data_IF_651618527432
#
_entry.id   IF_651618527432
#
_cell.length_a   1.000
_cell.length_b   1.000
_cell.length_c   1.000
_cell.angle_alpha   90.00
_cell.angle_beta   90.00
_cell.angle_gamma   90.00
#
_symmetry.space_group_name_H-M   'P 1'
#
loop_
_entity.id
_entity.type
_entity.pdbx_description
1 polymer ?
#
# COMPACT_ATOMS: atom_id res chain seq x y z
N UNK A 1 88.81 -6.07 -14.62
CA UNK A 1 87.70 -5.54 -14.69
C UNK A 1 86.56 -6.35 -15.33
N UNK A 2 85.93 -6.94 -15.09
CA UNK A 2 84.72 -6.97 -15.72
C UNK A 2 83.58 -6.99 -14.41
N UNK A 3 82.73 -6.19 -13.91
CA UNK A 3 81.59 -6.66 -13.30
C UNK A 3 80.05 -7.08 -14.29
N UNK A 4 79.91 -8.43 -13.93
CA UNK A 4 78.76 -8.90 -14.54
C UNK A 4 77.41 -8.94 -13.66
N UNK A 5 76.44 -7.61 -13.46
CA UNK A 5 75.52 -7.72 -12.73
C UNK A 5 74.51 -9.19 -12.98
N UNK A 6 74.31 -9.83 -11.68
CA UNK A 6 73.55 -11.19 -11.51
C UNK A 6 71.72 -10.61 -11.39
N UNK A 7 71.54 -9.32 -11.10
CA UNK A 7 70.11 -8.83 -10.97
C UNK A 7 69.13 -8.97 -12.36
N UNK A 8 69.68 -9.12 -13.50
CA UNK A 8 68.49 -9.30 -14.31
C UNK A 8 67.82 -9.88 -14.25
N UNK A 9 68.09 -11.10 -13.70
CA UNK A 9 66.81 -12.26 -14.41
C UNK A 9 65.44 -12.43 -13.05
N UNK A 10 65.68 -11.57 -11.98
CA UNK A 10 64.67 -11.44 -10.94
C UNK A 10 63.67 -10.60 -10.91
N UNK A 11 63.97 -9.56 -11.85
CA UNK A 11 62.72 -8.23 -12.08
C UNK A 11 61.45 -8.72 -13.15
N UNK A 12 61.62 -9.81 -13.83
CA UNK A 12 60.59 -10.19 -14.61
C UNK A 12 59.45 -11.06 -13.63
N UNK A 13 60.21 -12.40 -12.89
CA UNK A 13 59.68 -12.80 -11.89
C UNK A 13 58.32 -11.76 -10.86
N UNK A 14 59.38 -11.08 -10.38
CA UNK A 14 58.68 -10.69 -9.07
C UNK A 14 57.39 -9.35 -10.16
N UNK A 15 57.70 -8.80 -10.81
CA UNK A 15 56.38 -7.78 -11.57
C UNK A 15 55.29 -9.04 -11.93
N UNK A 16 55.79 -10.07 -12.78
CA UNK A 16 54.47 -10.92 -12.64
C UNK A 16 53.37 -11.66 -11.60
N UNK A 17 54.21 -11.74 -10.67
CA UNK A 17 53.86 -11.84 -9.12
C UNK A 17 52.95 -11.03 -8.66
N UNK A 18 53.01 -9.36 -8.96
CA UNK A 18 52.78 -8.28 -8.44
C UNK A 18 51.07 -8.09 -9.27
N UNK A 19 51.13 -8.04 -10.33
CA UNK A 19 49.90 -8.21 -11.25
C UNK A 19 49.03 -9.45 -11.02
N UNK A 20 49.61 -10.73 -10.21
CA UNK A 20 48.36 -11.55 -9.98
C UNK A 20 47.69 -11.37 -8.67
N UNK A 21 48.34 -10.43 -7.71
CA UNK A 21 48.31 -10.28 -6.43
C UNK A 21 46.45 -9.20 -7.04
N UNK A 22 46.88 -8.38 -7.91
CA UNK A 22 45.88 -7.08 -8.15
C UNK A 22 45.01 -7.86 -8.98
N UNK A 23 44.68 -8.84 -9.77
CA UNK A 23 44.22 -9.57 -10.59
C UNK A 23 43.35 -10.64 -9.50
N UNK A 24 44.00 -10.57 -8.56
CA UNK A 24 42.77 -11.74 -7.73
C UNK A 24 41.95 -10.97 -6.24
N UNK A 25 42.76 -9.73 -6.15
CA UNK A 25 42.05 -8.76 -5.44
C UNK A 25 41.26 -8.24 -6.14
N UNK A 26 40.66 -7.63 -7.45
CA UNK A 26 39.87 -7.09 -8.38
C UNK A 26 38.82 -8.65 -8.95
N UNK A 27 39.25 -9.86 -9.02
CA UNK A 27 38.22 -10.95 -9.00
C UNK A 27 37.40 -11.20 -7.26
N UNK A 28 38.01 -10.83 -6.19
CA UNK A 28 37.53 -11.27 -4.75
C UNK A 28 36.53 -9.91 -4.27
N UNK A 29 36.67 -8.85 -5.01
CA UNK A 29 36.19 -7.22 -4.73
C UNK A 29 34.85 -7.93 -5.46
N UNK A 30 34.15 -9.04 -5.67
CA UNK A 30 32.34 -9.04 -5.85
C UNK A 30 32.01 -7.52 -4.95
N UNK A 31 31.31 -6.32 -5.68
CA UNK A 31 30.89 -5.39 -5.23
C UNK A 31 29.28 -5.76 -4.27
N UNK A 32 30.37 -5.40 -3.00
CA UNK A 32 29.20 -5.58 -1.81
C UNK A 32 28.09 -5.06 -2.55
N UNK A 33 27.00 -5.51 -3.54
CA UNK A 33 25.89 -5.19 -3.90
C UNK A 33 25.18 -4.55 -2.03
N UNK A 34 24.85 -3.63 -1.42
CA UNK A 34 23.93 -3.43 -0.65
C UNK A 34 22.68 -3.34 -1.46
N UNK A 35 22.42 -4.69 -0.88
CA UNK A 35 20.71 -5.42 -0.97
C UNK A 35 20.19 -4.79 -0.63
N UNK A 36 19.63 -3.42 -1.61
CA UNK A 36 18.78 -2.82 -1.61
C UNK A 36 17.57 -3.84 -1.39
N UNK A 37 16.96 -4.09 -0.37
CA UNK A 37 15.86 -4.51 -0.14
C UNK A 37 15.17 -4.40 -1.31
N UNK A 38 14.51 -5.27 -2.17
CA UNK A 38 13.26 -5.05 -3.08
C UNK A 38 12.53 -3.92 -2.74
N UNK A 39 12.29 -2.87 -2.33
CA UNK A 39 11.26 -1.83 -1.78
C UNK A 39 10.19 -2.51 -2.72
N UNK A 40 8.75 -3.14 -2.36
CA UNK A 40 7.92 -3.94 -3.16
C UNK A 40 7.12 -2.02 -3.78
N UNK A 41 7.10 -3.15 -5.55
CA UNK A 41 6.89 -2.04 -5.96
C UNK A 41 5.41 -1.01 -6.00
N UNK A 42 4.44 -1.16 -5.27
CA UNK A 42 3.39 -0.93 -4.71
C UNK A 42 3.46 -0.30 -3.34
N UNK A 43 2.32 0.57 -2.78
CA UNK A 43 2.04 1.79 -2.03
C UNK A 43 1.41 0.26 -0.83
N UNK A 44 0.43 -0.20 -1.18
CA UNK A 44 0.12 -0.59 -0.61
C UNK A 44 0.11 -2.00 -0.90
N UNK A 45 -0.10 -2.67 0.73
CA UNK A 45 0.50 -4.20 1.10
C UNK A 45 -0.56 -5.09 1.18
N UNK A 46 -1.71 -4.48 1.69
CA UNK A 46 -2.97 -5.21 1.38
C UNK A 46 -3.96 -5.24 0.49
N UNK A 47 -4.67 -6.70 0.43
CA UNK A 47 -4.92 -7.13 -0.80
C UNK A 47 -6.50 -7.78 -0.13
N UNK A 48 -7.53 -6.44 0.19
CA UNK A 48 -8.61 -6.58 0.65
C UNK A 48 -9.63 -7.19 -0.52
N UNK A 49 -10.26 -7.84 -0.16
CA UNK A 49 -11.60 -7.66 -1.33
C UNK A 49 -13.04 -7.42 -0.36
N UNK A 50 -14.18 -7.68 -1.20
CA UNK A 50 -15.72 -6.40 -0.98
C UNK A 50 -16.39 -7.73 -0.62
N UNK A 51 -15.80 -9.07 -0.18
CA UNK A 51 -16.55 -10.02 -0.25
C UNK A 51 -16.37 -11.13 1.07
N UNK A 52 -17.11 -12.13 1.09
CA UNK A 52 -16.75 -13.17 2.35
C UNK A 52 -16.25 -12.35 3.93
N UNK A 53 -15.11 -13.13 4.36
CA UNK A 53 -14.82 -13.00 5.18
C UNK A 53 -14.68 -10.99 5.51
N UNK A 54 -14.05 -10.45 4.93
CA UNK A 54 -14.53 -9.01 4.83
C UNK A 54 -15.48 -8.59 4.69
N UNK A 55 -16.76 -9.10 4.46
CA UNK A 55 -18.08 -8.50 3.98
C UNK A 55 -19.27 -9.21 5.14
N UNK A 56 -18.67 -9.47 6.38
CA UNK A 56 -19.46 -10.50 7.35
C UNK A 56 -20.04 -9.57 7.90
N UNK A 57 -19.78 -8.33 8.68
CA UNK A 57 -20.64 -7.30 9.12
C UNK A 57 -20.84 -6.51 8.13
N UNK A 58 -21.57 -6.55 6.68
CA UNK A 58 -22.44 -5.77 6.15
C UNK A 58 -23.69 -6.59 5.91
N UNK A 59 -24.78 -5.66 6.52
CA UNK A 59 -26.44 -6.62 6.47
C UNK A 59 -26.44 -6.82 5.22
N UNK A 60 -27.77 -7.76 5.27
CA UNK A 60 -28.69 -8.38 4.08
C UNK A 60 -27.25 -9.52 3.30
N UNK A 61 -26.08 -10.17 3.77
CA UNK A 61 -25.33 -10.46 3.31
C UNK A 61 -24.77 -10.51 1.58
N UNK A 62 -24.82 -8.98 1.79
CA UNK A 62 -24.40 -8.09 0.84
C UNK A 62 -22.94 -8.00 0.29
N UNK A 63 -22.38 -7.42 -0.67
CA UNK A 63 -20.83 -7.09 -0.21
C UNK A 63 -21.10 -5.44 -0.09
N UNK A 64 -19.23 -5.60 0.20
CA UNK A 64 -19.04 -4.47 0.94
C UNK A 64 -18.94 -2.87 0.17
N UNK A 65 -19.12 -3.77 -1.18
CA UNK A 65 -18.61 -2.62 -2.30
C UNK A 65 -17.17 -2.21 -2.46
N UNK A 66 -16.63 -1.92 -4.25
CA UNK A 66 -15.81 -1.76 -4.32
C UNK A 66 -15.05 -0.33 -3.84
N UNK A 67 -15.61 0.77 -3.55
CA UNK A 67 -15.25 1.87 -3.40
C UNK A 67 -15.02 2.25 -1.74
N UNK A 68 -15.67 1.43 -0.98
CA UNK A 68 -15.65 1.15 0.22
C UNK A 68 -14.28 0.47 0.61
N UNK A 69 -13.55 -0.63 -0.22
CA UNK A 69 -12.85 -1.44 -0.17
C UNK A 69 -11.85 -0.80 -0.31
N UNK A 70 -11.67 0.14 -1.64
CA UNK A 70 -10.24 0.56 -1.74
C UNK A 70 -10.15 1.75 -1.11
N UNK A 71 -11.24 2.58 -0.26
CA UNK A 71 -10.76 3.41 0.44
C UNK A 71 -10.10 3.04 2.12
N UNK A 72 -11.03 1.94 2.12
CA UNK A 72 -10.37 1.05 3.44
C UNK A 72 -8.91 0.99 3.00
N UNK A 73 -8.52 0.35 2.41
CA UNK A 73 -6.80 0.47 2.23
C UNK A 73 -6.39 1.33 1.92
N UNK A 74 -6.67 2.67 1.44
CA UNK A 74 -5.93 3.83 1.21
C UNK A 74 -6.00 4.46 2.58
N UNK A 75 -7.29 4.91 3.65
CA UNK A 75 -7.28 4.70 4.89
C UNK A 75 -6.19 4.40 5.77
N UNK A 76 -6.23 2.90 5.74
CA UNK A 76 -5.44 1.89 6.98
C UNK A 76 -4.14 2.24 6.45
N UNK A 77 -3.58 2.43 4.94
CA UNK A 77 -1.87 2.66 4.50
C UNK A 77 -1.57 4.21 5.39
N UNK A 78 -2.85 4.95 5.37
CA UNK A 78 -2.33 6.31 6.00
C UNK A 78 -3.10 6.34 7.61
N UNK A 79 -3.03 5.47 8.39
CA UNK A 79 -3.45 5.17 9.51
C UNK A 79 -4.62 5.97 9.98
N UNK A 80 -5.66 6.25 9.26
CA UNK A 80 -7.06 6.88 9.61
C UNK A 80 -7.98 6.12 10.07
N UNK A 81 -8.48 6.53 10.87
CA UNK A 81 -9.71 5.82 12.00
C UNK A 81 -11.13 6.76 11.71
N UNK A 82 -12.39 6.18 11.04
CA UNK A 82 -13.61 6.85 10.78
C UNK A 82 -13.53 7.42 12.51
N UNK A 83 -14.67 8.72 12.57
CA UNK A 83 -15.13 9.32 13.61
C UNK A 83 -16.64 9.64 13.54
N UNK A 84 -16.98 10.04 14.33
CA UNK A 84 -18.39 10.64 14.59
C UNK A 84 -19.35 9.60 14.44
N UNK A 85 -21.09 10.24 14.19
CA UNK A 85 -21.90 9.14 14.34
C UNK A 85 -22.60 8.93 13.20
N UNK A 86 -22.79 8.40 12.51
CA UNK A 86 -23.34 8.13 10.73
C UNK A 86 -24.92 7.44 11.27
N UNK A 87 -26.10 8.03 10.56
CA UNK A 87 -27.13 7.36 10.72
C UNK A 87 -28.27 7.78 9.34
N UNK A 88 -28.63 6.69 8.51
CA UNK A 88 -29.51 6.68 7.69
C UNK A 88 -30.16 5.49 7.55
N UNK A 89 -31.18 5.18 6.64
CA UNK A 89 -31.89 4.29 6.13
C UNK A 89 -31.88 3.85 4.92
N UNK A 90 -31.04 2.86 4.53
CA UNK A 90 -31.16 2.09 2.86
C UNK A 90 -32.21 2.12 2.19
N UNK A 91 -32.34 2.00 1.27
CA UNK A 91 -33.72 1.67 0.36
C UNK A 91 -34.42 0.85 0.66
N UNK A 92 -33.49 -0.43 1.03
CA UNK A 92 -34.33 -1.98 1.26
C UNK A 92 -34.68 -1.80 2.97
N UNK A 93 -34.39 -0.71 3.53
CA UNK A 93 -35.64 -0.37 4.48
C UNK A 93 -34.61 -1.11 5.97
N UNK A 94 -33.12 -1.26 5.69
CA UNK A 94 -32.19 -1.26 6.76
C UNK A 94 -31.82 -0.23 7.35
N UNK A 95 -31.99 0.01 8.72
CA UNK A 95 -31.57 1.17 9.85
C UNK A 95 -30.00 1.21 9.41
N UNK A 96 -28.93 2.16 9.62
CA UNK A 96 -28.20 2.39 10.00
C UNK A 96 -27.53 2.92 10.92
N UNK A 97 -27.06 3.03 12.03
CA UNK A 97 -26.95 3.75 13.21
C UNK A 97 -25.89 3.48 13.94
N UNK A 98 -24.73 3.99 13.87
CA UNK A 98 -23.34 4.25 14.30
C UNK A 98 -22.83 4.92 15.18
N UNK A 99 -22.03 4.70 15.94
CA UNK A 99 -20.87 5.58 16.65
C UNK A 99 -19.63 5.14 16.16
N UNK A 100 -19.09 5.64 15.79
CA UNK A 100 -17.87 5.42 15.06
C UNK A 100 -16.81 5.36 16.43
N UNK A 101 -17.07 6.03 17.09
CA UNK A 101 -15.46 6.23 18.30
C UNK A 101 -16.17 5.76 19.10
N UNK A 102 -16.98 4.40 18.76
CA UNK A 102 -16.94 3.24 19.79
C UNK A 102 -16.47 2.08 19.47
N UNK A 103 -15.30 2.35 18.15
CA UNK A 103 -14.68 1.09 17.86
C UNK A 103 -13.25 1.63 17.88
N UNK A 104 -12.70 0.50 18.99
CA UNK A 104 -10.92 0.79 18.53
C UNK A 104 -10.02 -0.07 17.54
N UNK A 105 -9.80 0.38 16.60
CA UNK A 105 -8.87 0.10 15.61
C UNK A 105 -7.29 -0.01 16.18
N UNK A 106 -7.07 -1.31 16.03
CA UNK A 106 -5.60 -1.62 16.09
C UNK A 106 -4.94 -2.10 15.20
N UNK A 107 -4.50 -0.69 14.63
CA UNK A 107 -3.70 -1.02 12.95
C UNK A 107 -2.68 -2.29 12.92
N UNK A 108 -1.96 -2.40 13.91
CA UNK A 108 -1.14 -3.43 14.21
C UNK A 108 -1.44 -4.62 13.79
N UNK A 109 -2.82 -5.10 14.09
CA UNK A 109 -3.86 -6.24 14.38
C UNK A 109 -4.62 -6.66 12.76
N UNK A 110 -4.48 -5.60 11.78
CA UNK A 110 -4.74 -5.58 10.76
C UNK A 110 -3.62 -6.58 9.70
N UNK A 111 -4.54 -7.47 9.35
CA UNK A 111 -4.03 -8.50 8.25
C UNK A 111 -4.04 -7.82 7.33
N UNK A 112 -3.03 -8.02 6.21
CA UNK A 112 -2.89 -7.63 4.93
C UNK A 112 -3.72 -8.55 3.93
N UNK A 113 -4.06 -9.90 4.46
CA UNK A 113 -5.21 -10.53 3.97
C UNK A 113 -5.91 -11.41 4.27
N UNK A 114 -7.27 -11.78 4.21
CA UNK A 114 -7.43 -13.03 5.13
C UNK A 114 -7.86 -14.30 4.09
N UNK A 115 -7.13 -15.35 5.63
CA UNK A 115 -7.43 -16.74 4.91
C UNK A 115 -7.97 -17.51 6.00
N UNK A 116 -7.43 -18.66 5.57
CA UNK A 116 -8.13 -19.70 7.22
C UNK A 116 -7.49 -19.35 8.36
N UNK A 117 -6.15 -19.34 8.52
CA UNK A 117 -5.26 -18.74 9.21
C UNK A 117 -4.80 -17.66 10.10
N UNK A 118 -5.89 -17.05 8.92
CA UNK A 118 -5.60 -15.43 9.81
C UNK A 118 -6.51 -15.62 11.43
N UNK A 119 -6.01 -14.90 12.53
CA UNK A 119 -6.75 -14.54 13.52
C UNK A 119 -7.64 -14.34 13.31
N UNK A 120 -8.95 -14.84 14.26
CA UNK A 120 -10.61 -14.17 14.39
C UNK A 120 -10.18 -12.28 14.72
N UNK A 121 -9.51 -12.26 15.30
CA UNK A 121 -9.31 -10.72 16.00
C UNK A 121 -8.78 -9.79 14.47
N UNK A 122 -7.88 -10.43 14.00
CA UNK A 122 -7.79 -9.52 12.46
C UNK A 122 -8.66 -9.74 11.31
N UNK A 123 -9.28 -10.92 11.38
CA UNK A 123 -10.72 -10.93 10.26
C UNK A 123 -11.70 -10.17 11.04
N UNK A 124 -11.38 -9.53 12.41
CA UNK A 124 -13.04 -8.95 12.50
C UNK A 124 -12.46 -7.57 12.44
N UNK A 125 -11.38 -7.04 13.29
CA UNK A 125 -10.45 -5.72 12.43
C UNK A 125 -10.87 -5.56 11.13
N UNK A 126 -10.20 -6.20 10.02
CA UNK A 126 -10.37 -5.73 8.77
C UNK A 126 -11.82 -5.53 8.23
N UNK A 127 -12.58 -6.58 8.73
CA UNK A 127 -13.80 -6.40 8.32
C UNK A 127 -15.06 -5.44 8.72
N UNK A 128 -14.68 -4.90 10.04
CA UNK A 128 -15.66 -3.96 10.46
C UNK A 128 -15.04 -2.64 9.94
N UNK A 129 -13.57 -2.59 10.05
CA UNK A 129 -13.20 -0.95 9.26
C UNK A 129 -13.87 -0.88 8.09
N UNK A 130 -13.78 -2.16 6.94
CA UNK A 130 -14.62 -1.95 5.67
C UNK A 130 -15.74 -1.57 5.65
N UNK A 131 -16.71 -2.18 6.48
CA UNK A 131 -18.33 -2.10 6.97
C UNK A 131 -18.60 -0.25 7.36
N UNK A 132 -17.25 -0.35 8.19
CA UNK A 132 -17.22 1.57 8.73
C UNK A 132 -17.16 2.11 7.68
N UNK A 133 -16.53 2.07 6.88
CA UNK A 133 -15.75 3.16 5.76
C UNK A 133 -17.32 2.89 4.43
N UNK A 134 -17.76 1.36 4.30
CA UNK A 134 -19.23 1.52 3.77
C UNK A 134 -20.05 2.27 4.16
N UNK A 135 -20.03 2.63 5.32
CA UNK A 135 -21.55 3.06 6.06
C UNK A 135 -20.70 4.91 5.93
N UNK A 136 -19.75 5.39 5.94
CA UNK A 136 -19.56 6.54 5.42
C UNK A 136 -19.85 6.91 4.46
N UNK A 137 -19.22 6.04 3.33
CA UNK A 137 -19.77 6.30 2.01
C UNK A 137 -21.68 6.13 1.64
N UNK A 138 -22.32 6.13 3.15
CA UNK A 138 -23.69 5.92 2.86
C UNK A 138 -24.10 4.87 2.14
N UNK A 139 -23.33 4.06 1.59
CA UNK A 139 -23.51 3.16 0.75
C UNK A 139 -24.88 1.94 1.21
N UNK A 140 -25.92 1.85 0.08
CA UNK A 140 -27.21 1.42 0.26
C UNK A 140 -27.20 -0.09 -0.02
N UNK A 141 -27.03 -0.90 1.52
CA UNK A 141 -26.83 -2.14 1.52
C UNK A 141 -28.04 -2.75 0.87
N UNK A 142 -28.20 -3.60 0.25
CA UNK A 142 -29.33 -4.33 -0.28
C UNK A 142 -29.54 -3.90 -1.57
N UNK A 143 -29.09 -3.25 -1.96
CA UNK A 143 -30.08 -2.44 -3.01
C UNK A 143 -28.84 -2.23 -4.60
N UNK A 144 -27.77 -2.24 -3.92
CA UNK A 144 -26.44 -2.00 -4.73
C UNK A 144 -26.36 -0.48 -5.66
N UNK A 145 -24.99 0.52 -4.46
CA UNK A 145 -25.59 2.02 -4.79
C UNK A 145 -24.96 2.58 -3.32
N UNK A 146 -25.23 3.72 -3.72
CA UNK A 146 -24.65 5.08 -2.24
C UNK A 146 -25.92 5.75 -2.95
N UNK A 147 -26.50 6.13 -1.29
CA UNK A 147 -27.40 7.36 -1.16
C UNK A 147 -26.85 8.50 -1.34
N UNK A 148 -28.18 9.20 -2.27
CA UNK A 148 -27.76 10.88 -2.19
C UNK A 148 -27.80 11.77 -1.03
N UNK A 149 -26.70 11.44 -0.43
CA UNK A 149 -26.89 12.88 0.89
C UNK A 149 -25.80 13.85 1.05
N UNK A 150 -24.94 13.95 0.74
CA UNK A 150 -23.97 14.67 0.70
C UNK A 150 -22.64 14.18 -0.59
N UNK A 151 -21.77 14.90 -1.21
CA UNK A 151 -20.68 14.25 -1.81
C UNK A 151 -20.13 13.40 -0.98
N UNK A 152 -19.09 12.08 -1.83
CA UNK A 152 -18.03 11.55 -1.31
C UNK A 152 -17.19 12.44 -0.66
N UNK A 153 -16.30 13.51 -1.38
CA UNK A 153 -15.65 14.20 -0.44
C UNK A 153 -15.90 14.59 1.13
N UNK A 154 -16.81 15.26 1.36
CA UNK A 154 -17.29 16.05 2.15
C UNK A 154 -17.91 14.68 3.45
N UNK A 155 -18.17 13.70 3.44
CA UNK A 155 -18.12 12.76 3.84
C UNK A 155 -16.55 12.02 4.32
N UNK A 156 -15.98 11.56 3.38
CA UNK A 156 -14.75 11.50 3.51
C UNK A 156 -13.69 12.73 4.46
N UNK A 157 -13.91 13.65 4.39
CA UNK A 157 -13.20 14.42 4.99
C UNK A 157 -13.52 14.72 6.03
N UNK A 158 -15.07 14.88 6.43
CA UNK A 158 -15.36 14.87 7.96
C UNK A 158 -15.29 13.50 8.48
N UNK A 159 -15.63 12.43 8.10
CA UNK A 159 -15.80 11.71 9.20
C UNK A 159 -13.95 10.68 9.20
N UNK A 160 -12.76 11.02 8.17
CA UNK A 160 -11.63 10.45 8.66
C UNK A 160 -10.88 11.52 8.97
N UNK A 161 -10.98 12.85 8.94
CA UNK A 161 -10.53 13.97 9.78
C UNK A 161 -9.24 14.07 8.11
N UNK A 162 -9.60 14.15 6.96
CA UNK A 162 -8.43 14.19 5.91
C UNK A 162 -8.85 15.30 4.95
N UNK A 163 -8.22 16.05 4.11
CA UNK A 163 -8.55 16.15 3.11
C UNK A 163 -8.47 15.68 1.78
N UNK A 164 -9.37 15.74 1.13
CA UNK A 164 -9.93 15.34 -0.12
C UNK A 164 -10.28 15.55 -1.41
N UNK A 165 -9.40 15.82 -2.21
CA UNK A 165 -9.33 16.54 -3.58
C UNK A 165 -10.02 15.16 -4.56
N UNK A 166 -11.10 15.32 -5.35
CA UNK A 166 -11.56 14.23 -6.28
C UNK A 166 -11.10 15.12 -7.80
N UNK A 167 -10.33 14.04 -8.45
CA UNK A 167 -9.91 14.01 -9.67
C UNK A 167 -10.83 13.15 -10.96
N UNK A 168 -11.35 14.02 -11.37
CA UNK A 168 -12.34 13.26 -12.92
C UNK A 168 -10.82 13.59 -13.82
N UNK A 169 -10.71 12.54 -14.07
CA UNK A 169 -10.29 12.13 -15.70
C UNK A 169 -10.60 11.64 -16.90
N UNK A 170 -10.52 12.64 -18.20
CA UNK A 170 -11.46 12.10 -18.98
C UNK A 170 -10.60 10.83 -19.57
N UNK A 171 -11.02 10.04 -20.69
CA UNK A 171 -10.11 8.96 -21.25
C UNK A 171 -9.03 9.72 -22.67
N UNK A 172 -9.49 10.80 -22.53
CA UNK A 172 -8.58 11.47 -23.60
C UNK A 172 -7.11 12.24 -22.98
N UNK A 173 -7.44 12.46 -21.46
CA UNK A 173 -6.15 13.17 -21.22
C UNK A 173 -5.30 12.04 -20.35
N UNK A 174 -5.74 10.85 -20.51
CA UNK A 174 -4.46 9.64 -20.41
C UNK A 174 -3.23 9.88 -21.87
N UNK A 175 -4.39 10.02 -22.87
CA UNK A 175 -3.35 10.16 -23.67
C UNK A 175 -2.19 11.62 -24.26
N UNK A 176 -2.31 12.32 -23.46
CA UNK A 176 -1.63 13.62 -23.41
C UNK A 176 -0.79 14.14 -22.15
N UNK A 177 -1.09 13.26 -20.60
CA UNK A 177 -0.29 13.10 -19.84
C UNK A 177 1.09 12.47 -19.95
N UNK A 178 2.36 13.45 -20.01
CA UNK A 178 3.68 12.81 -20.41
C UNK A 178 4.34 12.15 -19.02
N UNK A 179 3.34 12.26 -17.68
CA UNK A 179 4.27 11.90 -16.50
C UNK A 179 3.24 10.61 -16.62
N UNK A 180 2.49 10.16 -17.21
CA UNK A 180 2.13 8.25 -17.17
C UNK A 180 3.43 7.46 -17.65
N UNK A 181 3.80 8.12 -19.05
CA UNK A 181 4.92 7.09 -19.63
C UNK A 181 6.25 6.97 -19.32
N UNK A 182 6.84 7.79 -18.47
CA UNK A 182 8.06 8.47 -18.36
C UNK A 182 8.51 8.65 -17.10
N UNK A 183 8.68 7.51 -16.21
CA UNK A 183 9.59 7.84 -15.09
C UNK A 183 9.70 8.98 -14.08
N UNK A 184 10.29 8.53 -12.56
CA UNK A 184 11.27 8.97 -11.92
C UNK A 184 10.63 10.48 -10.50
N UNK A 185 10.66 9.59 -9.02
CA UNK A 185 11.44 10.47 -8.23
C UNK A 185 11.40 11.85 -7.99
N UNK A 186 10.37 12.07 -7.03
CA UNK A 186 10.29 13.31 -6.53
C UNK A 186 11.11 14.29 -6.32
N UNK A 187 10.42 15.67 -6.73
CA UNK A 187 11.56 16.58 -5.28
C UNK A 187 10.43 17.52 -4.56
N UNK A 188 10.39 17.69 -2.97
CA UNK A 188 9.86 18.27 -2.36
C UNK A 188 11.15 19.99 -2.36
N UNK A 189 10.58 20.99 -2.39
CA UNK A 189 11.87 21.75 -2.75
C UNK A 189 10.86 23.19 -3.28
#
# INVERSE_FOLDING_TARGET
MRFRSRYWALIPIVVASLILIDVAARVLQKPNRVTLEREHPYLLRTTWHQIGDYARFVPADDDAGCWATAIAQIAHYHHLTPTDKIEYQTSGGYQVSLDLDEYEFRHDQFASHLDDETPEISKEQVARYIYLIAAVLYTDFGAHGYLEHETFVERLESHLNSSVEFHEYDKEDYLLDPLCSHRRICRAG
#
